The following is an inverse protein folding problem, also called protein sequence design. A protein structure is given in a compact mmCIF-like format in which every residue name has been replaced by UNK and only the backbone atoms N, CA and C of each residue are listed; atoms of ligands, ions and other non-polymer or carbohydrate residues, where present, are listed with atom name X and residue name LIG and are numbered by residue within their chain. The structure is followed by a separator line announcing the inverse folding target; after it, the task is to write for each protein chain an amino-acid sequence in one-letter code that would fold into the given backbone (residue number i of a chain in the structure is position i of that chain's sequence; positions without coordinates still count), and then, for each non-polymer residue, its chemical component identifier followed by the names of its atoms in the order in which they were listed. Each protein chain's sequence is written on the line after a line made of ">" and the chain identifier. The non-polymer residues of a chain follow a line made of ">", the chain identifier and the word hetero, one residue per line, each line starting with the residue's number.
data_IF_377449476154
#
_entry.id   IF_377449476154
#
_cell.length_a   1.000
_cell.length_b   1.000
_cell.length_c   1.000
_cell.angle_alpha   90.00
_cell.angle_beta   90.00
_cell.angle_gamma   90.00
#
_symmetry.space_group_name_H-M   'P 1'
#
loop_
_entity.id
_entity.type
_entity.pdbx_description
1 polymer ?
#
# COMPACT_ATOMS: atom_id res chain seq x y z
N UNK A 1 -18.20 -2.84 -13.99
CA UNK A 1 -16.66 -3.29 -13.86
C UNK A 1 -15.91 -3.04 -13.16
N UNK A 2 -15.01 -3.56 -12.13
CA UNK A 2 -14.52 -3.47 -11.24
C UNK A 2 -13.30 -2.20 -11.31
N UNK A 3 -13.30 -1.25 -10.31
CA UNK A 3 -12.15 -0.13 -9.88
C UNK A 3 -11.31 0.06 -9.49
N UNK A 4 -9.76 -0.55 -9.16
CA UNK A 4 -9.09 -0.54 -8.28
C UNK A 4 -8.04 0.63 -8.68
N UNK A 5 -7.86 1.49 -7.08
CA UNK A 5 -6.84 2.39 -7.20
C UNK A 5 -5.63 1.63 -6.50
N UNK A 6 -4.82 2.06 -7.27
CA UNK A 6 -3.78 1.74 -6.44
C UNK A 6 -2.26 2.83 -6.48
N UNK A 7 -1.57 2.52 -5.82
CA UNK A 7 -0.47 3.86 -5.68
C UNK A 7 1.00 3.02 -5.74
N UNK A 8 1.82 3.36 -6.72
CA UNK A 8 3.30 3.14 -6.92
C UNK A 8 3.27 2.29 -7.60
N UNK A 9 2.83 2.35 -9.04
CA UNK A 9 2.93 0.94 -9.86
C UNK A 9 4.23 1.38 -10.92
N UNK A 10 4.95 1.62 -10.48
CA UNK A 10 6.30 2.26 -11.62
C UNK A 10 7.29 0.62 -11.38
N UNK A 11 6.88 0.15 -10.31
CA UNK A 11 7.90 -1.10 -10.54
C UNK A 11 7.55 -2.04 -9.18
N UNK A 12 8.49 -3.18 -8.90
CA UNK A 12 7.64 -4.19 -7.97
C UNK A 12 6.35 -4.74 -7.72
N UNK A 13 6.02 -4.99 -6.44
CA UNK A 13 4.47 -5.41 -6.10
C UNK A 13 3.27 -4.65 -6.44
N UNK A 14 3.66 -2.97 -7.06
CA UNK A 14 2.33 -2.35 -7.57
C UNK A 14 2.39 -2.71 -8.72
N UNK A 15 3.05 -3.01 -9.74
CA UNK A 15 3.29 -3.27 -10.92
C UNK A 15 2.97 -4.32 -11.53
N UNK A 16 2.80 -5.16 -10.79
CA UNK A 16 2.44 -6.45 -11.11
C UNK A 16 1.48 -6.82 -10.19
N UNK A 17 0.81 -6.20 -9.30
CA UNK A 17 -0.30 -6.13 -8.69
C UNK A 17 -1.64 -5.65 -10.18
N UNK A 18 -0.86 -4.36 -10.32
CA UNK A 18 -1.91 -3.27 -11.52
C UNK A 18 -1.89 -4.69 -12.85
N UNK A 19 -0.47 -5.19 -13.32
CA UNK A 19 -1.05 -6.02 -14.72
C UNK A 19 -1.89 -7.38 -13.98
N UNK A 20 -1.78 -8.09 -12.88
CA UNK A 20 -2.86 -8.54 -12.43
C UNK A 20 -4.62 -8.62 -13.02
N UNK A 21 -4.50 -7.20 -12.12
CA UNK A 21 -5.61 -6.42 -11.92
C UNK A 21 -6.09 -6.35 -13.35
N UNK A 22 -5.76 -5.85 -14.21
CA UNK A 22 -5.86 -5.32 -15.57
C UNK A 22 -5.95 -6.47 -16.72
N UNK A 23 -5.21 -7.68 -16.01
CA UNK A 23 -5.49 -9.33 -16.90
C UNK A 23 -6.86 -9.82 -16.53
N UNK A 24 -6.76 -9.72 -15.20
CA UNK A 24 -8.59 -9.77 -14.86
C UNK A 24 -9.47 -9.27 -15.35
N UNK A 25 -9.46 -8.27 -16.12
CA UNK A 25 -10.46 -7.45 -17.20
C UNK A 25 -11.07 -5.58 -15.74
N UNK A 26 -10.33 -5.29 -14.76
CA UNK A 26 -10.64 -4.50 -13.92
C UNK A 26 -10.16 -3.12 -14.46
N UNK A 27 -10.91 -2.18 -14.27
CA UNK A 27 -10.27 -0.67 -14.31
C UNK A 27 -8.91 -0.74 -13.04
N UNK A 28 -7.88 0.05 -13.76
CA UNK A 28 -6.59 0.40 -12.81
C UNK A 28 -6.84 1.46 -12.90
N UNK A 29 -6.81 2.44 -11.84
CA UNK A 29 -6.53 4.02 -11.97
C UNK A 29 -5.00 3.87 -11.22
N UNK A 30 -3.60 3.97 -11.40
CA UNK A 30 -2.25 3.74 -10.87
C UNK A 30 -1.86 5.21 -10.66
N UNK A 31 -0.97 5.12 -9.56
CA UNK A 31 0.11 6.44 -9.50
C UNK A 31 1.17 6.05 -9.56
N UNK A 32 2.30 6.40 -10.03
CA UNK A 32 3.69 6.69 -9.93
C UNK A 32 4.34 8.25 -9.67
N UNK A 33 5.42 8.51 -9.43
CA UNK A 33 6.26 9.74 -8.80
C UNK A 33 5.91 11.09 -10.18
N UNK A 34 5.85 10.17 -11.61
CA UNK A 34 6.38 10.68 -12.88
C UNK A 34 5.06 10.21 -13.39
N UNK A 35 4.14 9.86 -13.58
CA UNK A 35 2.79 9.31 -13.40
C UNK A 35 3.22 8.57 -15.16
N UNK A 36 4.10 7.70 -15.01
CA UNK A 36 4.62 6.61 -15.46
C UNK A 36 4.47 5.45 -15.09
N UNK A 37 4.81 4.42 -16.32
CA UNK A 37 4.93 2.92 -15.94
C UNK A 37 5.12 2.04 -16.92
N UNK A 38 5.68 0.89 -16.95
CA UNK A 38 6.14 -0.41 -18.18
C UNK A 38 4.73 -1.06 -18.30
N UNK A 39 3.60 -1.01 -18.03
CA UNK A 39 2.66 -1.67 -18.48
C UNK A 39 2.01 -0.65 -19.46
N UNK A 40 1.45 -1.35 -20.69
CA UNK A 40 0.18 -0.54 -21.22
C UNK A 40 -0.95 -1.15 -21.53
N UNK A 41 -1.86 -0.98 -21.07
CA UNK A 41 -3.64 -1.54 -21.12
C UNK A 41 -4.51 -0.80 -21.26
N UNK A 42 -5.50 -0.67 -22.28
CA UNK A 42 -6.88 0.17 -22.82
C UNK A 42 -7.08 0.83 -21.09
N UNK A 43 -7.61 -0.38 -20.27
CA UNK A 43 -8.16 -0.27 -18.85
C UNK A 43 -7.25 0.59 -17.89
N UNK A 44 -6.00 0.89 -18.34
CA UNK A 44 -4.88 1.72 -17.28
C UNK A 44 -5.10 3.03 -17.45
N UNK A 45 -5.25 4.21 -16.24
CA UNK A 45 -5.28 5.26 -16.15
C UNK A 45 -4.24 5.46 -15.10
N UNK A 46 -3.45 5.99 -15.72
CA UNK A 46 -1.54 6.55 -15.09
C UNK A 46 -1.60 7.82 -14.61
N UNK A 47 -1.56 8.19 -13.44
CA UNK A 47 -1.44 9.82 -12.79
C UNK A 47 0.23 9.53 -11.95
N UNK A 48 0.78 11.14 -12.22
CA UNK A 48 1.56 11.26 -11.46
C UNK A 48 1.05 11.71 -9.99
N UNK A 49 1.84 11.08 -8.67
CA UNK A 49 1.44 11.41 -7.63
C UNK A 49 2.47 11.15 -6.61
N UNK A 50 3.20 12.68 -6.23
CA UNK A 50 3.87 12.31 -4.72
C UNK A 50 3.50 12.43 -3.70
N UNK A 51 3.39 11.39 -2.52
CA UNK A 51 3.03 11.64 -1.34
C UNK A 51 3.18 12.62 -0.80
N UNK A 52 4.31 13.43 -0.64
CA UNK A 52 4.56 14.32 -0.24
C UNK A 52 3.83 15.61 -0.44
N UNK A 53 3.08 15.72 -1.20
CA UNK A 53 2.77 16.56 -1.71
C UNK A 53 1.52 16.82 -1.55
N UNK A 54 0.80 17.72 -0.87
CA UNK A 54 -0.45 17.62 -0.53
C UNK A 54 -1.80 17.92 -1.49
N UNK A 55 -0.61 19.20 -2.41
CA UNK A 55 -1.39 19.54 -4.12
C UNK A 55 -1.74 18.54 -4.76
N UNK A 56 -0.51 17.57 -4.94
CA UNK A 56 -0.78 16.56 -5.77
C UNK A 56 -1.81 15.35 -4.88
N UNK A 57 -1.90 15.23 -4.02
CA UNK A 57 -2.73 14.45 -3.30
C UNK A 57 -4.12 14.63 -3.62
N UNK A 58 -4.38 16.07 -3.32
CA UNK A 58 -5.78 16.73 -3.60
C UNK A 58 -6.50 16.66 -4.73
N UNK A 59 -5.43 17.05 -5.99
CA UNK A 59 -6.14 16.56 -7.36
C UNK A 59 -6.27 15.47 -7.75
N UNK A 60 -5.13 14.59 -7.01
CA UNK A 60 -5.51 13.34 -7.78
C UNK A 60 -6.60 12.45 -6.98
N UNK A 61 -7.21 12.62 -5.56
CA UNK A 61 -8.49 12.29 -5.32
C UNK A 61 -9.72 13.54 -5.40
N UNK A 62 -9.91 14.01 -6.27
CA UNK A 62 -10.51 15.36 -6.87
C UNK A 62 -10.98 14.66 -8.01
N UNK A 63 -10.01 14.14 -8.92
CA UNK A 63 -10.47 13.35 -10.21
C UNK A 63 -10.80 12.32 -10.47
N UNK A 64 -10.84 10.95 -8.93
CA UNK A 64 -10.93 10.10 -8.99
C UNK A 64 -12.72 9.69 -8.96
N UNK A 65 -12.99 9.10 -9.84
CA UNK A 65 -14.13 8.30 -10.28
C UNK A 65 -14.65 7.41 -8.96
N UNK A 66 -16.15 7.15 -8.57
CA UNK A 66 -16.55 5.80 -7.61
C UNK A 66 -15.46 4.41 -7.60
N UNK A 67 -14.84 3.90 -7.13
CA UNK A 67 -14.40 2.66 -7.15
C UNK A 67 -14.65 2.05 -5.91
N UNK A 68 -13.91 0.25 -6.16
CA UNK A 68 -14.04 -0.67 -5.44
C UNK A 68 -13.20 -0.86 -4.64
N UNK A 69 -11.63 -0.98 -5.01
CA UNK A 69 -10.80 -1.06 -3.92
C UNK A 69 -9.63 0.05 -4.18
N UNK A 70 -9.24 0.38 -2.88
CA UNK A 70 -7.89 1.12 -2.71
C UNK A 70 -6.81 0.40 -1.82
N UNK A 71 -5.58 0.34 -2.78
CA UNK A 71 -4.29 -0.60 -2.37
C UNK A 71 -3.67 0.80 -2.34
N UNK A 72 -2.93 0.96 -0.85
CA UNK A 72 -1.91 1.65 -0.74
C UNK A 72 -0.37 1.27 -0.26
N UNK A 73 0.48 1.25 -1.86
CA UNK A 73 1.40 0.52 -2.16
C UNK A 73 2.58 0.86 -2.01
N UNK A 74 2.22 2.48 -2.31
CA UNK A 74 3.70 3.25 -2.18
C UNK A 74 3.92 3.49 -1.07
N UNK A 75 5.59 3.36 -0.53
CA UNK A 75 6.34 3.22 0.44
C UNK A 75 8.18 3.53 0.28
N UNK A 76 8.43 4.18 1.12
CA UNK A 76 10.02 4.26 1.55
C UNK A 76 10.44 3.49 2.12
N UNK A 77 11.84 3.16 2.54
CA UNK A 77 12.54 2.77 3.47
C UNK A 77 14.20 3.58 2.82
N UNK A 78 14.41 4.74 3.65
CA UNK A 78 15.04 5.33 3.27
C UNK A 78 16.91 4.84 4.18
N UNK A 79 16.12 4.00 5.48
CA UNK A 79 17.75 3.55 6.61
C UNK A 79 18.72 2.63 5.79
N UNK A 80 19.92 2.93 6.07
CA UNK A 80 21.22 1.61 5.83
C UNK A 80 20.91 1.13 7.33
N UNK A 81 21.37 -0.51 7.18
CA UNK A 81 21.21 -1.47 8.17
C UNK A 81 21.76 -1.30 9.19
N UNK A 82 23.43 -0.42 9.26
CA UNK A 82 24.17 -0.71 10.33
C UNK A 82 23.98 0.81 11.36
N UNK A 83 22.90 1.53 10.71
CA UNK A 83 22.88 3.07 11.68
C UNK A 83 22.55 2.93 13.03
N UNK A 84 23.59 2.77 13.69
CA UNK A 84 23.12 3.19 15.36
C UNK A 84 22.23 4.15 15.87
N UNK A 85 21.63 5.31 14.93
CA UNK A 85 21.67 6.45 15.43
C UNK A 85 19.98 6.52 14.57
N UNK A 86 18.79 6.98 15.30
CA UNK A 86 17.99 7.87 14.61
C UNK A 86 18.21 9.03 13.15
N UNK A 87 18.47 8.68 12.44
CA UNK A 87 18.28 9.82 11.54
C UNK A 87 17.25 10.92 11.21
N UNK A 88 16.89 12.03 12.21
CA UNK A 88 15.65 12.47 12.11
C UNK A 88 15.39 13.18 10.63
N UNK A 89 16.11 13.39 9.47
CA UNK A 89 15.60 13.83 8.44
C UNK A 89 15.07 12.57 7.58
N UNK A 90 16.29 11.46 7.79
CA UNK A 90 15.29 10.21 7.02
C UNK A 90 13.96 9.93 7.23
N UNK A 91 14.02 10.39 9.08
CA UNK A 91 12.59 9.75 9.74
C UNK A 91 11.31 10.83 9.43
N UNK A 92 11.59 11.83 9.28
CA UNK A 92 10.62 12.72 8.59
C UNK A 92 9.78 12.33 7.23
N UNK A 93 11.28 11.80 6.75
CA UNK A 93 10.96 12.08 4.84
C UNK A 93 9.78 10.22 4.92
N UNK A 94 9.91 9.66 5.54
CA UNK A 94 9.78 8.15 5.75
C UNK A 94 8.23 7.94 6.38
N UNK A 95 7.78 9.19 7.22
CA UNK A 95 6.72 9.52 7.98
C UNK A 95 5.68 10.37 6.77
N UNK A 96 6.69 11.35 6.01
CA UNK A 96 5.74 11.73 5.08
C UNK A 96 5.31 11.25 3.96
N UNK A 97 6.18 10.20 3.26
CA UNK A 97 5.38 9.45 2.46
C UNK A 97 4.81 8.00 3.21
N UNK A 98 5.35 7.26 3.83
CA UNK A 98 4.78 6.19 4.35
C UNK A 98 3.20 6.00 5.38
N UNK A 99 3.17 7.58 6.31
CA UNK A 99 2.52 7.73 7.16
C UNK A 99 1.58 8.66 6.86
N UNK A 100 1.83 10.11 6.38
CA UNK A 100 1.25 11.19 6.55
C UNK A 100 0.05 11.36 5.25
N UNK A 101 1.45 11.37 3.87
CA UNK A 101 0.25 10.97 2.58
C UNK A 101 -0.35 10.11 2.30
N UNK A 102 0.32 8.80 3.09
CA UNK A 102 -1.22 8.24 2.66
C UNK A 102 -2.51 7.69 3.46
N UNK A 103 -1.80 8.54 4.60
CA UNK A 103 -3.64 8.89 5.45
C UNK A 103 -4.02 9.83 4.98
N UNK A 104 -3.85 11.04 4.63
CA UNK A 104 -3.84 11.84 3.81
C UNK A 104 -4.82 11.66 2.56
N UNK A 105 -4.42 10.63 1.30
CA UNK A 105 -4.94 10.52 0.55
C UNK A 105 -6.13 9.42 0.14
N UNK A 106 -5.64 8.64 2.02
CA UNK A 106 -7.16 7.74 2.08
C UNK A 106 -8.34 8.28 2.83
N UNK A 107 -7.97 9.64 3.36
CA UNK A 107 -8.46 9.92 3.84
C UNK A 107 -9.81 10.73 2.74
N UNK A 108 -8.69 11.18 1.84
CA UNK A 108 -9.53 12.07 0.56
C UNK A 108 -10.53 10.93 -0.01
N UNK A 109 -9.76 10.14 0.00
CA UNK A 109 -10.75 8.69 -1.16
C UNK A 109 -11.95 8.63 -0.35
N UNK A 110 -12.15 8.80 0.95
CA UNK A 110 -13.11 7.96 1.56
C UNK A 110 -14.77 8.28 0.97
N UNK A 111 -15.11 9.67 0.62
CA UNK A 111 -16.18 9.84 -0.21
C UNK A 111 -16.64 9.28 -1.59
N UNK A 112 -15.39 8.70 -1.97
CA UNK A 112 -15.28 8.10 -3.26
C UNK A 112 -15.74 6.61 -3.38
N UNK A 113 -15.47 5.93 -2.27
CA UNK A 113 -15.36 4.62 -2.06
C UNK A 113 -17.06 4.08 -2.68
N UNK A 114 -17.25 2.93 -3.19
CA UNK A 114 -18.38 2.18 -3.64
C UNK A 114 -18.63 1.57 -2.09
N UNK A 115 -19.94 1.23 -2.12
CA UNK A 115 -20.69 0.27 -0.99
C UNK A 115 -20.18 -0.98 -1.12
N UNK A 116 -19.73 -1.15 -0.24
CA UNK A 116 -18.55 -2.91 0.01
C UNK A 116 -17.24 -2.24 -0.57
N UNK A 117 -16.34 -1.40 -0.44
CA UNK A 117 -15.46 -0.95 -1.17
C UNK A 117 -14.55 -2.02 0.13
N UNK A 118 -13.04 -1.70 -0.62
CA UNK A 118 -12.21 -2.44 0.33
C UNK A 118 -11.01 -1.15 0.11
N UNK A 119 -10.07 -1.51 1.18
CA UNK A 119 -8.66 -0.43 1.45
C UNK A 119 -8.08 -1.85 2.10
N UNK A 120 -6.62 -1.88 1.38
CA UNK A 120 -5.58 -2.57 2.01
C UNK A 120 -4.81 -1.53 2.00
N UNK A 121 -3.34 -1.63 3.08
CA UNK A 121 -2.57 -0.63 3.45
C UNK A 121 -1.68 -1.70 3.65
N UNK A 122 -0.72 -1.48 1.99
CA UNK A 122 0.13 -2.48 2.45
C UNK A 122 1.06 -2.29 3.48
N UNK A 123 1.74 -2.74 4.23
CA UNK A 123 2.24 -2.35 5.57
C UNK A 123 3.55 -3.40 5.32
N UNK A 124 4.27 -4.27 6.55
CA UNK A 124 5.30 -5.47 6.85
C UNK A 124 4.82 -5.74 8.13
N UNK A 125 5.48 -6.92 8.25
CA UNK A 125 5.75 -7.56 9.36
C UNK A 125 6.73 -7.06 10.32
N UNK A 126 7.51 -6.31 9.74
CA UNK A 126 8.26 -5.41 10.75
C UNK A 126 7.28 -4.25 11.42
N UNK A 127 6.30 -4.18 11.02
CA UNK A 127 5.10 -2.69 11.23
C UNK A 127 4.66 -3.69 13.07
N UNK A 128 4.28 -5.23 12.92
CA UNK A 128 4.55 -5.87 13.63
C UNK A 128 5.02 -5.60 15.15
N UNK A 129 4.36 -5.26 16.40
CA UNK A 129 5.13 -5.16 17.98
C UNK A 129 4.81 -6.43 18.24
N UNK A 130 4.45 -7.55 18.07
CA UNK A 130 4.67 -8.91 17.85
C UNK A 130 5.50 -9.58 17.31
N UNK A 131 6.91 -9.20 16.36
CA UNK A 131 7.74 -9.59 15.30
C UNK A 131 8.81 -8.91 15.37
N UNK A 132 9.66 -8.18 16.29
CA UNK A 132 10.56 -7.32 16.26
C UNK A 132 11.76 -7.75 16.84
N UNK A 133 12.37 -8.43 15.83
CA UNK A 133 13.63 -9.42 16.26
C UNK A 133 14.52 -8.73 15.70
N UNK A 134 14.99 -7.13 15.39
CA UNK A 134 16.01 -6.66 15.15
C UNK A 134 15.86 -5.25 15.51
N UNK A 135 17.12 -4.48 15.56
CA UNK A 135 16.90 -3.01 16.43
C UNK A 135 17.09 -2.17 14.80
N UNK A 136 17.15 -2.77 13.51
CA UNK A 136 17.64 -1.89 12.34
C UNK A 136 16.36 -1.80 11.58
N UNK A 137 16.39 -0.68 10.97
CA UNK A 137 15.81 0.58 9.99
C UNK A 137 14.26 0.50 11.21
N UNK A 138 14.58 1.50 11.78
CA UNK A 138 13.42 1.95 12.74
C UNK A 138 12.46 2.76 12.34
N UNK A 139 12.99 3.89 11.49
CA UNK A 139 11.91 4.43 10.77
C UNK A 139 11.23 3.74 9.88
N UNK A 140 11.67 2.75 9.32
CA UNK A 140 10.64 1.66 8.41
C UNK A 140 9.48 1.48 9.42
N UNK A 141 9.98 0.35 10.43
CA UNK A 141 9.03 -0.25 11.37
C UNK A 141 8.15 0.85 11.96
N UNK A 142 8.75 1.90 12.63
CA UNK A 142 8.19 2.84 12.80
C UNK A 142 6.70 3.29 12.24
N UNK A 143 6.84 3.40 10.96
CA UNK A 143 5.76 4.01 10.20
C UNK A 143 4.83 3.04 9.46
N UNK A 144 5.53 1.52 9.87
CA UNK A 144 4.39 0.64 9.39
C UNK A 144 3.47 -0.23 10.81
N UNK A 145 4.10 -0.01 12.08
CA UNK A 145 3.37 0.01 12.85
C UNK A 145 2.63 1.45 13.51
N UNK A 146 2.63 2.67 12.72
CA UNK A 146 1.78 3.71 12.42
C UNK A 146 0.72 3.05 11.56
N UNK A 147 0.98 2.77 10.51
CA UNK A 147 -0.26 2.39 9.26
C UNK A 147 -1.06 0.98 9.90
N UNK A 148 -0.40 0.27 10.62
CA UNK A 148 -1.00 -1.03 11.07
C UNK A 148 -1.97 -0.11 12.64
N UNK A 149 -1.95 0.35 13.06
CA UNK A 149 -3.13 1.38 14.45
C UNK A 149 -3.92 2.20 13.22
N UNK A 150 -3.61 2.73 12.00
CA UNK A 150 -4.66 3.46 11.57
C UNK A 150 -5.71 2.89 10.60
N UNK A 151 -4.90 1.36 9.70
CA UNK A 151 -6.10 0.28 9.77
C UNK A 151 -6.98 -0.39 10.54
N UNK A 152 -6.49 -0.58 11.82
CA UNK A 152 -7.66 -0.35 13.19
C UNK A 152 -8.58 0.32 13.60
N UNK A 153 -7.92 1.66 13.27
CA UNK A 153 -9.04 3.11 13.52
C UNK A 153 -10.05 3.24 12.25
N UNK A 154 -9.40 2.80 10.97
CA UNK A 154 -10.24 2.71 9.93
C UNK A 154 -11.40 2.21 9.61
N UNK A 155 -10.93 0.78 10.38
CA UNK A 155 -11.69 -0.35 10.31
C UNK A 155 -13.37 0.04 10.80
N UNK A 156 -13.05 0.47 12.17
CA UNK A 156 -13.86 1.03 13.51
C UNK A 156 -14.45 1.84 12.85
N UNK A 157 -14.01 3.06 12.32
CA UNK A 157 -15.02 4.53 11.43
C UNK A 157 -15.76 3.88 10.35
N UNK A 158 -15.35 2.85 9.54
CA UNK A 158 -15.82 2.68 8.35
C UNK A 158 -16.51 1.40 8.35
N UNK A 159 -17.79 0.82 9.39
CA UNK A 159 -18.08 -0.36 9.08
C UNK A 159 -18.72 -1.14 8.04
N UNK A 160 -19.46 -0.02 6.61
CA UNK A 160 -19.27 -0.83 5.53
C UNK A 160 -18.15 -0.70 4.59
N UNK A 161 -16.93 -0.49 4.96
CA UNK A 161 -15.80 -1.23 4.27
C UNK A 161 -14.89 -1.82 4.34
N UNK A 162 -14.51 -2.70 4.15
CA UNK A 162 -13.75 -3.41 4.46
C UNK A 162 -11.61 -2.67 4.42
N UNK A 163 -11.59 -3.13 5.14
CA UNK A 163 -10.11 -2.54 5.82
C UNK A 163 -8.84 -3.27 6.31
N UNK A 164 -8.12 -3.90 5.70
CA UNK A 164 -6.96 -4.80 6.02
C UNK A 164 -5.18 -3.73 5.81
N UNK A 165 -4.82 -4.90 6.71
CA UNK A 165 -3.14 -4.43 6.84
C UNK A 165 -2.80 -5.62 5.76
N UNK A 166 -1.76 -5.59 5.26
CA UNK A 166 -1.07 -6.75 4.31
C UNK A 166 0.38 -6.86 4.83
N UNK A 167 0.91 -7.60 4.81
CA UNK A 167 2.43 -7.88 5.14
C UNK A 167 2.88 -9.02 3.59
N UNK A 168 3.44 -8.15 3.00
CA UNK A 168 3.66 -8.80 1.42
C UNK A 168 4.90 -9.67 1.69
N UNK A 169 6.04 -10.22 3.15
CA UNK A 169 6.49 -10.74 3.47
C UNK A 169 8.41 -10.28 2.71
N UNK A 170 9.45 -10.55 2.87
CA UNK A 170 10.22 -10.18 1.91
C UNK A 170 10.78 -10.43 0.34
N UNK A 171 10.39 -9.29 -0.60
CA UNK A 171 9.85 -9.79 -1.57
C UNK A 171 11.13 -8.80 -2.85
N UNK A 172 11.51 -9.86 -3.12
CA UNK A 172 12.36 -9.16 -4.50
C UNK A 172 12.00 -7.75 -5.68
N UNK A 173 12.19 -6.71 -4.37
CA UNK A 173 12.54 -5.16 -5.44
C UNK A 173 13.26 -4.73 -4.85
N UNK A 174 13.47 -3.32 -5.14
CA UNK A 174 14.47 -2.82 -5.31
C UNK A 174 14.49 -2.27 -3.57
N UNK A 175 13.65 -2.56 -2.51
CA UNK A 175 13.87 -2.37 -1.16
C UNK A 175 13.89 -3.57 -0.42
N UNK A 176 13.29 -5.14 -1.12
CA UNK A 176 13.72 -6.09 -1.06
C UNK A 176 15.54 -6.79 -1.06
N UNK A 177 15.84 -6.40 -2.10
CA UNK A 177 16.99 -6.40 -2.76
C UNK A 177 16.98 -7.63 -3.51
N UNK A 178 17.83 -8.13 -4.40
CA UNK A 178 18.02 -9.48 -5.06
C UNK A 178 18.09 -11.21 -4.38
N UNK A 179 18.32 -10.78 -3.13
CA UNK A 179 18.37 -11.85 -2.06
C UNK A 179 16.81 -12.50 -1.28
N UNK A 180 15.93 -11.77 -1.51
CA UNK A 180 14.79 -11.85 -1.55
C UNK A 180 13.93 -13.00 -2.01
N UNK A 181 13.54 -13.94 -1.25
CA UNK A 181 13.07 -15.17 -1.61
C UNK A 181 11.52 -15.12 -2.61
N UNK A 182 10.89 -14.07 -1.75
CA UNK A 182 9.43 -14.27 -2.68
C UNK A 182 9.04 -13.09 -3.89
N UNK A 183 8.37 -13.71 -4.68
CA UNK A 183 8.47 -12.69 -6.22
C UNK A 183 7.36 -11.89 -5.97
N UNK A 184 7.35 -10.06 -6.68
CA UNK A 184 6.59 -9.59 -7.19
C UNK A 184 5.39 -9.55 -7.21
N UNK A 185 4.82 -10.88 -8.23
CA UNK A 185 4.25 -11.73 -8.85
C UNK A 185 3.39 -12.84 -8.07
N UNK A 186 4.20 -13.00 -6.71
CA UNK A 186 3.31 -14.14 -5.61
C UNK A 186 2.57 -13.65 -5.05
N UNK A 187 2.93 -11.92 -4.22
CA UNK A 187 2.61 -11.00 -3.81
C UNK A 187 1.25 -10.47 -4.11
N UNK A 188 1.27 -10.19 -5.98
CA UNK A 188 0.29 -9.53 -6.53
C UNK A 188 -1.28 -10.87 -6.78
N UNK A 189 -0.74 -12.04 -6.74
CA UNK A 189 -1.38 -13.19 -6.29
C UNK A 189 -2.31 -13.27 -5.17
N UNK A 190 -1.73 -12.50 -4.18
CA UNK A 190 -2.10 -12.86 -2.53
C UNK A 190 -2.78 -12.24 -2.30
N UNK A 191 -2.78 -10.71 -3.23
CA UNK A 191 -3.34 -9.12 -3.00
C UNK A 191 -4.87 -9.33 -3.51
N UNK A 192 -4.41 -10.31 -4.98
CA UNK A 192 -5.80 -10.41 -5.89
C UNK A 192 -6.88 -11.60 -5.23
N UNK A 193 -6.03 -12.25 -4.36
CA UNK A 193 -6.91 -13.78 -4.09
C UNK A 193 -7.62 -12.61 -2.34
N UNK A 194 -6.68 -11.95 -1.90
CA UNK A 194 -7.82 -10.62 -0.71
C UNK A 194 -8.96 -10.25 -0.99
N UNK A 195 -8.47 -9.40 -1.99
CA UNK A 195 -9.67 -8.76 -2.84
C UNK A 195 -10.77 -9.59 -2.63
N UNK A 196 -10.54 -10.77 -3.18
CA UNK A 196 -11.91 -11.83 -3.49
C UNK A 196 -12.10 -12.69 -2.43
N UNK A 197 -11.59 -12.63 -1.56
CA UNK A 197 -11.66 -13.33 -0.17
C UNK A 197 -13.35 -12.99 0.72
N UNK A 198 -13.77 -13.68 1.54
CA UNK A 198 -14.87 -12.75 2.43
C UNK A 198 -14.39 -12.01 2.88
N UNK A 199 -15.30 -10.82 3.02
CA UNK A 199 -15.10 -9.91 3.83
C UNK A 199 -14.97 -9.67 5.27
N UNK A 200 -13.57 -9.45 5.66
CA UNK A 200 -13.27 -9.28 7.35
C UNK A 200 -12.35 -7.87 7.05
N UNK A 201 -12.93 -6.82 8.42
CA UNK A 201 -12.45 -5.73 8.23
C UNK A 201 -11.69 -5.98 9.41
N UNK A 202 -10.51 -5.28 9.59
CA UNK A 202 -9.59 -4.56 10.68
C UNK A 202 -8.80 -5.95 11.20
N UNK A 203 -8.43 -7.05 9.99
CA UNK A 203 -7.30 -7.65 10.37
C UNK A 203 -6.11 -7.66 9.55
N UNK A 204 -4.49 -7.77 10.29
CA UNK A 204 -3.62 -8.26 9.19
C UNK A 204 -2.95 -9.33 8.95
N UNK A 205 -3.10 -9.06 7.44
CA UNK A 205 -2.63 -10.11 6.42
C UNK A 205 -1.40 -10.83 6.19
N UNK A 206 -0.92 -12.10 5.88
CA UNK A 206 0.10 -12.61 5.06
C UNK A 206 0.23 -13.91 4.86
N UNK A 207 0.10 -14.01 3.38
CA UNK A 207 -0.27 -15.69 3.00
C UNK A 207 -1.31 -16.21 2.98
N UNK A 208 -2.43 -15.26 2.65
CA UNK A 208 -3.63 -15.60 2.71
C UNK A 208 -4.42 -15.93 4.06
N UNK A 209 -3.91 -16.00 4.93
CA UNK A 209 -3.71 -15.86 6.63
C UNK A 209 -3.53 -14.30 7.86
N UNK A 210 -4.34 -14.63 8.75
CA UNK A 210 -4.42 -13.46 9.42
C UNK A 210 -3.11 -13.57 10.36
N UNK A 211 -2.16 -12.17 10.94
CA UNK A 211 -1.61 -12.87 11.83
C UNK A 211 -1.41 -11.55 12.38
N UNK A 212 -0.81 -11.63 13.54
CA UNK A 212 -0.58 -10.83 14.49
C UNK A 212 -0.14 -9.36 14.42
N UNK A 213 -0.50 -8.44 15.25
CA UNK A 213 -0.03 -7.00 15.48
C UNK A 213 1.25 -6.74 15.80
#
# INVERSE_FOLDING_TARGET
>A
MNTLVITGISRGIGLETAKLFLMNGWLVIGTSTHGDTPVKHKNLNIHPLNLMDAEQINHFAELLPKFDVLINNAAILLEDWDEEKINMRQLRETFSVNVFGTIELTEQCIPKLNPNAQIINISSGWGAFSSNDSASVPHYKMSKSCINMYTLLLAKRLPGVTVSSFDPGWVRTDMGKNNAPKLPSDTACELFELVNKKKESGYFWHEGRTRDW
#
